data_IF_390990501540
#
_entry.id   IF_390990501540
#
_cell.length_a   1.000
_cell.length_b   1.000
_cell.length_c   1.000
_cell.angle_alpha   90.00
_cell.angle_beta   90.00
_cell.angle_gamma   90.00
#
_symmetry.space_group_name_H-M   'P 1'
#
loop_
_entity.id
_entity.type
_entity.pdbx_description
1 polymer ?
#
# COMPACT_ATOMS: atom_id res chain seq x y z
N UNK A 1 16.06 6.35 14.60
CA UNK A 1 15.31 6.77 13.63
C UNK A 1 14.45 5.21 12.43
N UNK A 2 15.28 3.82 12.55
CA UNK A 2 14.74 2.82 11.75
C UNK A 2 12.97 2.34 12.24
N UNK A 3 13.10 2.24 13.53
CA UNK A 3 11.85 1.98 14.03
C UNK A 3 10.57 2.70 13.81
N UNK A 4 10.80 3.99 13.31
CA UNK A 4 10.18 5.06 12.86
C UNK A 4 9.44 4.93 11.61
N UNK A 5 10.74 4.21 10.67
CA UNK A 5 10.28 4.26 9.64
C UNK A 5 9.63 3.12 9.43
N UNK A 6 9.75 2.19 10.24
CA UNK A 6 9.72 0.31 10.10
C UNK A 6 7.88 1.31 10.23
N UNK A 7 7.69 1.18 11.78
CA UNK A 7 6.01 1.65 11.95
C UNK A 7 5.71 2.28 11.08
N UNK A 8 5.99 3.68 10.96
CA UNK A 8 5.21 4.19 10.20
C UNK A 8 5.16 3.95 8.40
N UNK A 9 6.09 3.14 8.10
CA UNK A 9 5.88 2.77 6.50
C UNK A 9 4.90 1.62 6.72
N UNK A 10 4.79 0.76 7.41
CA UNK A 10 3.95 -0.09 8.15
C UNK A 10 1.92 0.19 8.09
N UNK A 11 2.11 1.46 8.71
CA UNK A 11 1.09 1.90 8.97
C UNK A 11 0.57 2.99 7.62
N UNK A 12 0.87 3.31 6.83
CA UNK A 12 0.85 3.85 5.34
C UNK A 12 0.38 2.48 4.74
N UNK A 13 0.89 1.57 4.41
CA UNK A 13 1.04 0.13 3.59
C UNK A 13 -0.74 -0.11 4.25
N UNK A 14 -0.77 -0.59 5.50
CA UNK A 14 -1.85 -0.57 5.38
C UNK A 14 -3.48 0.46 5.69
N UNK A 15 -2.69 1.18 5.89
CA UNK A 15 -4.26 2.59 5.54
C UNK A 15 -4.09 2.90 3.99
N UNK A 16 -3.16 2.41 3.07
CA UNK A 16 -3.49 2.68 1.82
C UNK A 16 -4.56 1.30 1.04
N UNK A 17 -3.74 0.16 1.59
CA UNK A 17 -4.36 -0.92 1.67
C UNK A 17 -5.87 -1.19 1.90
N UNK A 18 -5.86 -0.92 2.67
CA UNK A 18 -7.25 -0.33 3.54
C UNK A 18 -8.41 0.73 2.38
N UNK A 19 -7.84 1.35 1.82
CA UNK A 19 -8.62 2.21 1.39
C UNK A 19 -8.57 1.72 -0.50
N UNK A 20 -7.81 1.51 -1.05
CA UNK A 20 -7.82 0.61 -2.38
C UNK A 20 -8.71 -0.63 -2.02
N UNK A 21 -8.41 -1.39 -1.12
CA UNK A 21 -9.50 -2.68 -0.55
C UNK A 21 -10.76 -2.16 -0.68
N UNK A 22 -11.03 -1.10 0.00
CA UNK A 22 -12.43 -0.40 0.47
C UNK A 22 -13.11 0.07 -0.83
N UNK A 23 -12.31 0.83 -1.70
CA UNK A 23 -12.59 1.41 -2.52
C UNK A 23 -13.05 0.23 -3.91
N UNK A 24 -12.46 -0.95 -4.07
CA UNK A 24 -12.58 -1.85 -4.70
C UNK A 24 -14.07 -2.77 -4.63
N UNK A 25 -14.04 -2.77 -3.44
CA UNK A 25 -15.17 -3.34 -2.26
C UNK A 25 -16.21 -2.43 -3.35
N UNK A 26 -16.08 -1.23 -2.58
CA UNK A 26 -17.72 -0.56 -2.40
C UNK A 26 -17.64 -0.73 -4.24
N UNK A 27 -16.84 -0.35 -5.25
CA UNK A 27 -17.11 -0.27 -6.49
C UNK A 27 -17.55 -1.87 -7.44
N UNK A 28 -17.07 -3.14 -6.84
CA UNK A 28 -17.81 -4.34 -7.08
C UNK A 28 -19.11 -4.81 -6.30
N UNK A 29 -19.31 -4.27 -5.42
CA UNK A 29 -20.32 -5.22 -4.70
C UNK A 29 -21.64 -3.91 -4.01
N UNK A 30 -21.35 -2.42 -4.35
CA UNK A 30 -22.53 -1.79 -3.98
C UNK A 30 -22.24 -0.79 -5.20
N UNK A 31 -22.22 -0.97 -5.97
CA UNK A 31 -22.54 0.42 -7.13
C UNK A 31 -23.66 -0.19 -7.82
N UNK A 32 -24.64 0.76 -7.64
CA UNK A 32 -25.58 1.53 -8.83
C UNK A 32 -24.83 2.63 -8.85
N UNK A 33 -25.10 3.41 -10.44
CA UNK A 33 -25.01 3.83 -11.45
C UNK A 33 -23.96 5.20 -11.39
N UNK A 34 -23.00 5.61 -11.94
CA UNK A 34 -21.79 6.38 -12.23
C UNK A 34 -21.58 7.34 -11.23
N UNK A 35 -22.04 7.49 -9.89
CA UNK A 35 -21.25 8.72 -8.94
C UNK A 35 -20.44 7.41 -7.87
N UNK A 36 -21.24 6.67 -7.46
CA UNK A 36 -20.03 5.22 -6.84
C UNK A 36 -18.75 4.57 -7.11
N UNK A 37 -19.19 4.85 -8.32
CA UNK A 37 -18.35 4.26 -9.10
C UNK A 37 -16.67 5.20 -9.84
N UNK A 38 -16.68 6.75 -9.53
CA UNK A 38 -15.88 7.58 -9.58
C UNK A 38 -16.00 7.95 -8.10
N UNK A 39 -16.68 7.94 -6.94
CA UNK A 39 -16.01 8.05 -5.87
C UNK A 39 -15.13 6.63 -5.04
N UNK A 40 -15.57 5.72 -6.01
CA UNK A 40 -14.98 4.33 -5.43
C UNK A 40 -13.34 4.48 -6.26
N UNK A 41 -13.25 4.53 -7.46
CA UNK A 41 -12.29 4.71 -8.07
C UNK A 41 -11.15 5.88 -7.49
N UNK A 42 -11.56 6.79 -7.27
CA UNK A 42 -10.84 7.96 -6.33
C UNK A 42 -10.17 7.31 -5.08
N UNK A 43 -10.87 6.56 -4.29
CA UNK A 43 -10.45 5.70 -3.26
C UNK A 43 -9.15 4.74 -3.33
N UNK A 44 -9.51 3.93 -4.64
CA UNK A 44 -8.31 3.27 -5.21
C UNK A 44 -7.61 3.73 -4.91
N UNK A 45 -7.36 4.62 -6.38
CA UNK A 45 -6.41 5.60 -6.83
C UNK A 45 -5.48 6.27 -5.58
N UNK A 46 -6.27 6.69 -4.73
CA UNK A 46 -5.23 6.95 -2.90
C UNK A 46 -4.98 6.26 -2.40
N UNK A 47 -5.55 5.22 -2.42
CA UNK A 47 -5.28 4.23 -1.14
C UNK A 47 -3.83 3.60 -2.00
N UNK A 48 -3.51 3.41 -3.35
CA UNK A 48 -2.52 2.82 -4.03
C UNK A 48 -1.58 3.92 -3.95
N UNK A 49 -1.66 5.26 -4.10
CA UNK A 49 -0.21 5.88 -3.89
C UNK A 49 -0.18 6.20 -1.74
N UNK A 50 -1.18 6.11 -1.29
CA UNK A 50 -0.44 5.92 0.28
C UNK A 50 -0.07 4.35 0.85
N UNK A 51 -0.17 3.61 0.22
CA UNK A 51 0.48 2.40 -0.23
C UNK A 51 2.05 2.16 -0.62
N UNK A 52 1.75 2.87 -2.14
CA UNK A 52 3.29 2.56 -2.65
C UNK A 52 4.28 3.33 -1.93
N UNK A 53 4.17 4.83 -1.37
CA UNK A 53 4.91 5.87 -0.37
C UNK A 53 5.41 4.81 1.20
N UNK A 54 4.02 4.11 1.67
CA UNK A 54 4.56 3.14 2.36
C UNK A 54 5.25 1.98 2.31
N UNK A 55 5.40 1.30 1.39
CA UNK A 55 6.35 0.48 0.62
C UNK A 55 7.64 1.17 0.17
N UNK A 56 8.17 2.12 0.04
CA UNK A 56 9.38 3.12 0.17
C UNK A 56 9.89 3.41 1.04
N UNK A 57 8.89 3.55 1.54
CA UNK A 57 9.27 4.21 3.95
C UNK A 57 10.02 3.02 4.04
N UNK A 58 9.18 1.79 3.78
CA UNK A 58 9.66 0.41 4.38
C UNK A 58 10.92 0.12 3.66
N UNK A 59 11.17 0.23 2.82
CA UNK A 59 12.01 -0.24 1.54
C UNK A 59 13.14 0.67 2.64
N UNK A 60 13.49 1.79 2.80
CA UNK A 60 14.10 2.52 3.04
C UNK A 60 14.80 2.17 4.66
N UNK A 61 13.47 2.06 5.57
CA UNK A 61 13.76 1.12 6.76
C UNK A 61 14.72 0.16 6.75
N UNK A 62 14.47 -0.63 5.74
CA UNK A 62 15.07 -2.19 5.98
C UNK A 62 16.28 -1.83 5.13
N UNK A 63 16.95 -1.12 4.09
CA UNK A 63 17.90 -0.99 4.04
C UNK A 63 18.47 -0.17 5.21
N UNK A 64 18.20 0.92 5.81
CA UNK A 64 18.88 1.77 7.21
C UNK A 64 18.83 0.95 8.64
N UNK A 65 18.25 -0.29 8.52
CA UNK A 65 18.13 -1.42 9.87
C UNK A 65 19.20 -2.43 8.90
N UNK A 66 19.98 -2.50 7.84
CA UNK A 66 20.95 -3.70 7.44
C UNK A 66 20.10 -4.65 6.82
N UNK A 67 18.85 -4.75 6.39
CA UNK A 67 18.20 -5.64 6.10
C UNK A 67 18.25 -6.05 4.48
N UNK A 68 19.06 -7.05 4.26
CA UNK A 68 19.35 -7.22 3.03
C UNK A 68 18.47 -7.84 2.04
N UNK A 69 17.68 -7.96 0.93
CA UNK A 69 16.70 -8.76 0.38
C UNK A 69 17.52 -10.16 0.32
N UNK A 70 16.55 -11.24 0.46
CA UNK A 70 17.36 -12.35 0.50
C UNK A 70 17.11 -12.42 -1.48
N UNK A 71 18.41 -12.21 -1.91
CA UNK A 71 18.85 -13.30 -3.01
C UNK A 71 18.43 -14.39 -3.52
N UNK A 72 17.04 -14.92 -3.80
CA UNK A 72 16.78 -15.77 -4.77
C UNK A 72 18.06 -16.35 -5.76
N UNK A 73 18.75 -17.40 -4.66
CA UNK A 73 19.95 -18.18 -5.91
C UNK A 73 19.00 -18.86 -7.06
N UNK A 74 18.92 -18.23 -7.97
CA UNK A 74 18.29 -19.19 -8.78
C UNK A 74 19.27 -20.18 -8.84
N UNK A 75 18.66 -21.18 -8.56
CA UNK A 75 19.30 -22.80 -8.88
C UNK A 75 19.19 -22.80 -9.97
N UNK A 76 19.89 -22.20 -11.26
CA UNK A 76 20.64 -23.56 -12.27
C UNK A 76 20.90 -24.58 -12.51
#
# INVERSE_FOLDING_TARGET
MTKLLLIGGTALVVLGGLLAGGGWFLNTFTGEPADADIGAGIMVLAGFTIAGLGALVLVAGAIAAGIRPIKRRART
#
